data_IF_451937317994
#
_entry.id   IF_451937317994
#
_cell.length_a   1.000
_cell.length_b   1.000
_cell.length_c   1.000
_cell.angle_alpha   90.00
_cell.angle_beta   90.00
_cell.angle_gamma   90.00
#
_symmetry.space_group_name_H-M   'P 1'
#
loop_
_entity.id
_entity.type
_entity.pdbx_description
1 polymer ?
#
# COMPACT_ATOMS: atom_id res chain seq x y z
N UNK A 1 59.60 -5.66 -12.42
CA UNK A 1 58.61 -5.45 -12.99
C UNK A 1 57.33 -6.21 -12.60
N UNK A 2 57.17 -7.18 -11.96
CA UNK A 2 56.73 -8.59 -12.44
C UNK A 2 55.58 -7.85 -10.56
N UNK A 3 56.52 -7.79 -9.55
CA UNK A 3 55.99 -7.16 -8.70
C UNK A 3 55.36 -6.40 -8.47
N UNK A 4 55.71 -5.17 -8.99
CA UNK A 4 54.98 -3.65 -9.35
C UNK A 4 53.78 -3.89 -9.96
N UNK A 5 53.45 -4.65 -11.16
CA UNK A 5 52.38 -5.01 -11.64
C UNK A 5 51.12 -5.97 -10.36
N UNK A 6 51.48 -6.99 -9.72
CA UNK A 6 51.19 -7.37 -9.00
C UNK A 6 50.44 -6.70 -7.45
N UNK A 7 51.36 -5.67 -7.34
CA UNK A 7 50.62 -4.87 -6.25
C UNK A 7 49.83 -3.57 -6.93
N UNK A 8 49.91 -3.08 -8.02
CA UNK A 8 48.72 -2.68 -8.52
C UNK A 8 47.63 -3.72 -9.19
N UNK A 9 47.69 -4.62 -9.29
CA UNK A 9 46.23 -5.68 -9.41
C UNK A 9 46.01 -5.96 -7.81
N UNK A 10 47.12 -5.91 -7.18
CA UNK A 10 46.02 -5.90 -5.20
C UNK A 10 45.42 -4.52 -5.00
N UNK A 11 45.80 -3.64 -5.47
CA UNK A 11 45.14 -2.41 -4.98
C UNK A 11 44.03 -2.20 -5.92
N UNK A 12 43.78 -2.57 -7.64
CA UNK A 12 42.69 -2.65 -7.91
C UNK A 12 41.91 -3.52 -7.37
N UNK A 13 41.92 -4.62 -6.99
CA UNK A 13 40.96 -5.43 -6.39
C UNK A 13 41.00 -5.30 -5.06
N UNK A 14 41.44 -4.44 -4.33
CA UNK A 14 41.12 -3.97 -2.75
C UNK A 14 40.08 -2.67 -2.52
N UNK A 15 40.05 -1.70 -4.11
CA UNK A 15 39.20 -0.91 -4.09
C UNK A 15 38.02 -1.22 -4.42
N UNK A 16 38.18 -2.51 -5.48
CA UNK A 16 36.73 -3.46 -5.75
C UNK A 16 35.79 -4.10 -4.57
N UNK A 17 36.50 -4.18 -3.88
CA UNK A 17 35.83 -5.00 -3.12
C UNK A 17 34.97 -4.38 -1.94
N UNK A 18 35.71 -2.78 -1.68
CA UNK A 18 34.47 -1.87 -0.88
C UNK A 18 33.45 -1.49 -1.22
N UNK A 19 33.36 -1.55 -2.79
CA UNK A 19 31.90 -1.53 -3.39
C UNK A 19 31.29 -2.32 -3.59
N UNK A 20 31.18 -3.35 -3.31
CA UNK A 20 30.54 -4.49 -2.98
C UNK A 20 29.46 -4.80 -1.51
N UNK A 21 30.07 -3.80 -0.73
CA UNK A 21 29.65 -3.75 1.05
C UNK A 21 28.72 -3.34 1.21
N UNK A 22 28.72 -1.92 0.47
CA UNK A 22 28.14 -0.42 0.45
C UNK A 22 26.74 -0.48 -0.09
N UNK A 23 25.72 -1.19 -0.31
CA UNK A 23 24.15 -1.33 -0.60
C UNK A 23 23.79 -0.80 0.19
N UNK A 24 23.11 0.30 0.76
CA UNK A 24 22.24 0.56 1.74
C UNK A 24 20.79 -0.18 1.39
N UNK A 25 20.10 -0.81 2.23
CA UNK A 25 18.70 -1.85 2.09
C UNK A 25 18.56 -0.75 1.29
N UNK A 26 17.70 -0.92 0.48
CA UNK A 26 16.86 0.26 -0.43
C UNK A 26 15.54 -0.63 0.62
N UNK A 27 14.59 0.37 0.93
CA UNK A 27 13.51 0.18 1.65
C UNK A 27 12.52 -0.24 -0.08
N UNK A 28 11.89 -0.65 -0.28
CA UNK A 28 10.83 -1.08 -1.08
C UNK A 28 9.85 -0.39 -1.22
N UNK A 29 9.45 0.31 -1.78
CA UNK A 29 8.75 1.70 -2.08
C UNK A 29 7.11 0.80 -2.05
N UNK A 30 6.25 1.56 -1.16
CA UNK A 30 4.95 0.96 -0.89
C UNK A 30 4.18 0.88 -2.22
N UNK A 31 3.79 -0.25 -2.32
CA UNK A 31 3.28 -0.87 -4.27
C UNK A 31 1.59 -0.73 -4.27
N UNK A 32 1.05 -0.84 -3.07
CA UNK A 32 0.03 -1.41 -2.87
C UNK A 32 -0.91 -0.66 -1.34
N UNK A 33 -1.75 -0.05 -1.62
CA UNK A 33 -2.98 0.60 -0.58
C UNK A 33 -4.14 -0.24 -0.86
N UNK A 34 -4.47 -0.85 0.22
CA UNK A 34 -6.11 -1.31 0.45
C UNK A 34 -6.66 0.22 1.44
N UNK A 35 -7.69 0.56 0.70
CA UNK A 35 -8.85 1.64 1.35
C UNK A 35 -10.45 0.44 1.74
N UNK A 36 -10.40 0.78 3.08
CA UNK A 36 -11.59 -0.02 3.71
C UNK A 36 -12.21 0.92 3.86
N UNK A 37 -13.41 1.54 3.33
CA UNK A 37 -14.29 2.08 3.82
C UNK A 37 -15.29 1.36 4.68
N UNK A 38 -15.05 1.86 5.90
CA UNK A 38 -16.35 1.10 6.81
C UNK A 38 -17.68 0.66 6.36
N UNK A 39 -18.30 -0.13 7.22
CA UNK A 39 -19.55 -0.23 6.96
C UNK A 39 -20.07 -0.66 5.27
N UNK A 40 -21.46 -0.03 4.90
CA UNK A 40 -21.86 -0.16 3.42
C UNK A 40 -23.42 -0.47 3.69
N UNK A 41 -24.00 -0.64 2.83
CA UNK A 41 -25.30 -0.90 2.37
C UNK A 41 -26.49 -1.54 3.44
N UNK A 42 -26.64 -2.62 3.98
CA UNK A 42 -27.72 -2.77 4.91
C UNK A 42 -26.77 -3.05 6.31
N UNK A 43 -24.98 -2.54 6.36
CA UNK A 43 -25.09 -1.66 7.57
C UNK A 43 -24.73 -0.54 7.65
N UNK A 44 -25.43 0.33 8.43
CA UNK A 44 -25.31 1.81 8.30
C UNK A 44 -24.00 2.13 9.26
N UNK A 45 -23.66 1.14 10.09
CA UNK A 45 -23.02 1.41 11.49
C UNK A 45 -23.39 2.34 12.08
N UNK A 46 -22.61 3.57 12.59
CA UNK A 46 -23.35 4.18 13.23
C UNK A 46 -23.99 5.54 13.05
N UNK A 47 -25.19 5.87 13.25
CA UNK A 47 -26.12 6.71 13.10
C UNK A 47 -25.95 7.91 13.81
N UNK A 48 -25.51 8.99 13.07
CA UNK A 48 -25.70 10.41 13.21
C UNK A 48 -26.84 11.24 12.90
N UNK A 49 -27.26 12.28 13.40
CA UNK A 49 -28.49 13.14 13.36
C UNK A 49 -28.33 13.20 11.79
N UNK A 50 -27.40 13.51 10.61
CA UNK A 50 -27.97 13.59 9.62
C UNK A 50 -26.93 12.12 8.13
N UNK A 51 -26.30 11.76 9.10
CA UNK A 51 -25.34 10.63 8.33
C UNK A 51 -25.16 9.88 9.27
N UNK A 52 -24.99 8.55 7.62
CA UNK A 52 -24.50 7.20 8.87
C UNK A 52 -23.10 7.20 8.57
N UNK A 53 -22.29 6.58 9.58
CA UNK A 53 -20.95 6.03 9.15
C UNK A 53 -20.67 5.21 8.09
N UNK A 54 -20.75 4.92 7.31
CA UNK A 54 -21.20 4.36 6.12
C UNK A 54 -21.26 5.01 5.04
N UNK A 55 -21.63 6.32 5.25
CA UNK A 55 -21.51 7.83 4.06
C UNK A 55 -20.62 7.97 4.50
N UNK A 56 -20.01 8.64 5.81
CA UNK A 56 -19.01 9.30 5.81
C UNK A 56 -17.88 8.83 5.57
N UNK A 57 -17.98 7.45 6.18
CA UNK A 57 -16.52 6.35 5.81
C UNK A 57 -16.13 6.44 3.84
N UNK A 58 -17.35 6.26 3.63
CA UNK A 58 -17.02 6.42 1.93
C UNK A 58 -16.64 7.69 1.00
N UNK A 59 -17.39 8.76 1.82
CA UNK A 59 -16.64 9.81 1.09
C UNK A 59 -15.61 10.23 1.09
N UNK A 60 -15.37 10.09 2.84
CA UNK A 60 -13.37 9.80 3.27
C UNK A 60 -12.56 9.33 2.06
N UNK A 61 -12.90 8.30 1.94
CA UNK A 61 -12.12 6.90 1.86
C UNK A 61 -12.11 7.60 0.14
N UNK A 62 -13.02 7.83 -0.69
CA UNK A 62 -12.93 8.36 -2.27
C UNK A 62 -12.17 9.42 -1.81
N UNK A 63 -12.60 10.46 -1.27
CA UNK A 63 -11.69 11.46 -1.62
C UNK A 63 -9.91 11.13 -1.04
N UNK A 64 -9.70 9.97 -0.36
CA UNK A 64 -8.32 9.86 0.00
C UNK A 64 -7.22 9.55 -1.11
N UNK A 65 -8.34 8.04 -1.49
CA UNK A 65 -7.96 7.32 -2.86
C UNK A 65 -7.53 8.46 -3.95
N UNK A 66 -8.54 9.43 -4.65
CA UNK A 66 -8.73 10.37 -5.53
C UNK A 66 -6.82 11.19 -5.34
N UNK A 67 -6.75 11.40 -4.20
CA UNK A 67 -5.60 12.27 -3.46
C UNK A 67 -4.39 11.61 -4.25
N UNK A 68 -4.38 10.20 -2.92
CA UNK A 68 -3.41 9.68 -3.43
C UNK A 68 -2.85 9.39 -4.50
N UNK A 69 -3.45 8.70 -5.65
CA UNK A 69 -3.67 8.44 -6.66
C UNK A 69 -2.91 9.72 -7.97
N UNK A 70 -3.24 10.80 -7.48
CA UNK A 70 -2.82 12.21 -8.39
C UNK A 70 -1.23 12.54 -7.44
N UNK A 71 -1.16 12.42 -6.21
CA UNK A 71 0.40 12.53 -5.97
C UNK A 71 0.78 11.11 -6.13
N UNK A 72 0.77 9.90 -6.14
CA UNK A 72 1.68 8.64 -6.27
C UNK A 72 1.04 7.68 -7.18
N UNK A 73 1.39 7.90 -8.80
CA UNK A 73 0.74 7.41 -10.07
C UNK A 73 0.91 5.96 -9.88
N UNK A 74 2.28 5.62 -9.23
CA UNK A 74 2.56 4.33 -9.09
C UNK A 74 2.14 3.50 -8.24
N UNK A 75 1.12 3.96 -7.49
CA UNK A 75 0.59 3.33 -6.11
C UNK A 75 -0.53 3.00 -6.68
N UNK A 76 -0.24 1.44 -6.53
CA UNK A 76 -2.07 0.74 -6.59
C UNK A 76 -2.40 0.94 -5.79
N UNK A 77 -3.70 1.79 -5.64
CA UNK A 77 -5.03 1.51 -4.80
C UNK A 77 -6.49 0.91 -4.96
N UNK A 78 -6.62 0.00 -4.24
CA UNK A 78 -7.70 -1.04 -4.31
C UNK A 78 -8.80 -0.78 -3.09
N UNK A 79 -9.99 -0.48 -3.38
CA UNK A 79 -11.07 -0.40 -2.53
C UNK A 79 -11.43 -1.51 -2.24
N UNK A 80 -12.39 -1.81 -0.86
CA UNK A 80 -13.02 -2.86 -0.37
C UNK A 80 -14.64 -2.43 -1.28
N UNK A 81 -15.10 -1.45 -1.02
CA UNK A 81 -15.80 -0.71 -1.94
C UNK A 81 -15.80 0.39 -2.23
N UNK A 82 -16.66 0.77 -3.57
CA UNK A 82 -16.49 2.08 -4.02
C UNK A 82 -17.93 3.02 -3.98
N UNK A 83 -19.49 1.81 -3.70
CA UNK A 83 -20.36 2.26 -3.47
C UNK A 83 -21.09 1.90 -2.38
N UNK A 84 -22.67 2.24 -1.97
CA UNK A 84 -22.86 2.00 -0.93
C UNK A 84 -24.08 0.50 -1.07
N UNK A 85 -22.74 -0.20 -0.93
CA UNK A 85 -22.64 -1.87 -0.40
C UNK A 85 -21.79 -2.07 0.17
N UNK A 86 -22.35 -3.44 0.93
CA UNK A 86 -21.46 -3.76 1.35
C UNK A 86 -20.02 -4.75 1.16
N UNK A 87 -18.43 -4.61 1.72
CA UNK A 87 -17.78 -4.83 1.00
C UNK A 87 -17.54 -6.29 0.62
N UNK A 88 -16.89 -6.71 -0.79
CA UNK A 88 -16.92 -8.03 -1.77
C UNK A 88 -18.11 -7.53 -2.16
N UNK A 89 -19.60 -6.58 -2.12
CA UNK A 89 -20.44 -7.24 -2.83
C UNK A 89 -21.52 -8.47 -2.11
N UNK A 90 -21.42 -8.57 -1.02
CA UNK A 90 -21.95 -9.24 -0.29
C UNK A 90 -23.27 -9.16 0.14
N UNK A 91 -24.24 -9.65 -0.05
CA UNK A 91 -25.67 -9.65 0.76
C UNK A 91 -25.58 -9.29 2.15
N UNK A 92 -24.73 -10.62 2.97
CA UNK A 92 -24.87 -10.75 4.73
C UNK A 92 -23.71 -10.33 4.74
N UNK A 93 -24.09 -10.05 6.40
CA UNK A 93 -23.05 -8.79 6.81
C UNK A 93 -21.53 -10.06 7.40
N UNK A 94 -22.74 -10.74 7.72
CA UNK A 94 -21.26 -12.04 8.31
C UNK A 94 -19.98 -11.87 7.26
N UNK A 95 -20.94 -13.02 5.90
CA UNK A 95 -19.44 -12.93 5.03
C UNK A 95 -18.86 -12.07 4.61
N UNK A 96 -19.48 -10.24 4.65
CA UNK A 96 -18.84 -9.07 4.09
C UNK A 96 -17.80 -8.84 4.75
N UNK A 97 -17.97 -9.31 6.67
CA UNK A 97 -17.00 -9.06 7.64
C UNK A 97 -15.66 -10.14 7.28
N UNK A 98 -16.05 -11.23 7.06
CA UNK A 98 -14.43 -12.46 6.85
C UNK A 98 -14.22 -11.73 5.33
N UNK A 99 -14.43 -11.20 4.34
CA UNK A 99 -14.34 -10.70 3.16
C UNK A 99 -12.97 -9.59 3.55
N UNK A 100 -13.69 -8.94 4.84
CA UNK A 100 -12.78 -7.97 5.52
C UNK A 100 -11.36 -8.41 6.18
N UNK A 101 -11.61 -9.77 6.86
CA UNK A 101 -10.73 -9.73 7.63
C UNK A 101 -9.49 -11.24 6.42
N UNK A 102 -10.15 -11.52 5.23
CA UNK A 102 -9.00 -11.98 4.31
C UNK A 102 -8.26 -11.65 3.39
N UNK A 103 -8.28 -10.19 3.29
CA UNK A 103 -8.02 -9.30 2.34
C UNK A 103 -6.64 -8.86 3.03
#
# INVERSE_FOLDING_TARGET
MIKLKLFFLFTLIFFYSQSIIAQPDKVKPLQTLIIDPGHGGQDPGAKGTRESEANVALAISLKLGDTLAKAFPDLKIVFTRKTDILPGNLTNLVQSLRYRADL
#
